data_IF_687089926060
#
_entry.id   IF_687089926060
#
_cell.length_a   1.000
_cell.length_b   1.000
_cell.length_c   1.000
_cell.angle_alpha   90.00
_cell.angle_beta   90.00
_cell.angle_gamma   90.00
#
_symmetry.space_group_name_H-M   'P 1'
#
loop_
_entity.id
_entity.type
_entity.pdbx_description
1 polymer ?
#
# COMPACT_ATOMS: atom_id res chain seq x y z
N UNK A 1 0.09 -14.05 19.68
CA UNK A 1 -0.01 -12.95 20.23
C UNK A 1 -1.30 -12.21 20.73
N UNK A 2 -1.63 -12.48 21.56
CA UNK A 2 -2.50 -11.91 22.29
C UNK A 2 -2.67 -10.03 22.73
N UNK A 3 -3.80 -9.94 21.74
CA UNK A 3 -4.52 -8.86 21.18
C UNK A 3 -4.67 -8.32 20.01
N UNK A 4 -4.28 -9.56 18.92
CA UNK A 4 -5.25 -9.41 17.52
C UNK A 4 -6.84 -9.65 17.88
N UNK A 5 -7.33 -8.75 17.30
CA UNK A 5 -8.90 -9.11 16.99
C UNK A 5 -9.43 -8.98 15.35
N UNK A 6 -10.16 -9.84 15.40
CA UNK A 6 -11.46 -10.07 13.85
C UNK A 6 -11.72 -8.65 13.45
N UNK A 7 -11.18 -8.02 12.27
CA UNK A 7 -11.63 -6.95 11.72
C UNK A 7 -11.88 -7.09 10.24
N UNK A 8 -11.91 -8.07 9.43
CA UNK A 8 -12.28 -8.30 8.45
C UNK A 8 -12.59 -9.77 8.09
N UNK A 9 -14.01 -9.97 7.44
CA UNK A 9 -14.60 -11.27 6.85
C UNK A 9 -14.59 -11.09 5.33
N UNK A 10 -14.07 -11.64 4.27
CA UNK A 10 -14.69 -11.98 3.04
C UNK A 10 -13.63 -12.93 1.81
N UNK A 11 -14.09 -12.15 0.95
CA UNK A 11 -13.73 -13.08 -0.75
C UNK A 11 -12.72 -12.48 -1.70
N UNK A 12 -12.15 -12.89 -2.02
CA UNK A 12 -11.34 -12.79 -3.42
C UNK A 12 -12.69 -12.66 -4.62
N UNK A 13 -13.10 -11.64 -5.19
CA UNK A 13 -14.15 -11.77 -5.99
C UNK A 13 -13.21 -11.77 -7.59
N UNK A 14 -14.04 -12.30 -8.34
CA UNK A 14 -13.11 -12.21 -9.90
C UNK A 14 -12.68 -10.95 -10.29
N UNK A 15 -13.40 -9.77 -10.15
CA UNK A 15 -13.26 -8.17 -10.18
C UNK A 15 -12.02 -7.68 -9.48
N UNK A 16 -11.54 -8.55 -8.24
CA UNK A 16 -10.62 -7.92 -7.84
C UNK A 16 -8.95 -8.72 -8.36
N UNK A 17 -9.33 -9.38 -9.32
CA UNK A 17 -7.97 -10.30 -9.97
C UNK A 17 -7.39 -9.69 -11.16
N UNK A 18 -6.25 -9.53 -11.15
CA UNK A 18 -5.25 -8.81 -12.91
C UNK A 18 -5.55 -9.96 -13.82
N UNK A 19 -4.99 -10.05 -14.68
CA UNK A 19 -4.57 -10.86 -15.91
C UNK A 19 -4.07 -12.26 -15.50
N UNK A 20 -3.35 -12.47 -14.30
CA UNK A 20 -2.76 -13.64 -13.54
C UNK A 20 -3.88 -14.18 -12.90
N UNK A 21 -4.90 -14.25 -12.49
CA UNK A 21 -5.75 -14.47 -11.80
C UNK A 21 -5.69 -14.56 -10.41
N UNK A 22 -4.35 -13.21 -9.87
CA UNK A 22 -4.41 -13.38 -8.51
C UNK A 22 -4.98 -12.02 -7.82
N UNK A 23 -5.56 -11.78 -6.80
CA UNK A 23 -5.81 -10.32 -6.49
C UNK A 23 -5.14 -9.18 -6.62
N UNK A 24 -5.20 -8.87 -7.51
CA UNK A 24 -4.41 -7.30 -7.53
C UNK A 24 -4.09 -6.48 -6.29
N UNK A 25 -2.68 -5.82 -6.11
CA UNK A 25 -2.26 -5.41 -4.80
C UNK A 25 -3.36 -4.24 -4.15
N UNK A 26 -3.97 -3.36 -5.45
CA UNK A 26 -4.76 -2.31 -4.57
C UNK A 26 -6.02 -3.10 -3.70
N UNK A 27 -6.24 -4.35 -3.91
CA UNK A 27 -7.36 -4.97 -3.19
C UNK A 27 -6.88 -5.21 -1.76
N UNK A 28 -6.00 -5.74 -1.86
CA UNK A 28 -5.02 -5.98 -0.49
C UNK A 28 -5.30 -4.70 0.13
N UNK A 29 -4.98 -3.52 -0.08
CA UNK A 29 -4.69 -1.98 0.78
C UNK A 29 -6.56 -1.71 1.16
N UNK A 30 -7.43 -2.07 0.42
CA UNK A 30 -8.84 -1.71 0.24
C UNK A 30 -9.20 -3.09 1.47
N UNK A 31 -9.05 -3.70 1.31
CA UNK A 31 -9.26 -5.07 2.40
C UNK A 31 -8.99 -4.49 3.94
N UNK A 32 -7.47 -4.13 3.71
CA UNK A 32 -6.62 -3.95 5.04
C UNK A 32 -7.40 -2.43 5.95
N UNK A 33 -8.06 -1.33 4.50
CA UNK A 33 -8.63 -0.28 4.98
C UNK A 33 -9.82 -0.47 5.77
N UNK A 34 -10.44 -1.53 4.98
CA UNK A 34 -12.06 -2.18 5.71
C UNK A 34 -11.88 -2.66 6.95
N UNK A 35 -10.61 -3.07 7.46
CA UNK A 35 -10.38 -3.91 8.69
C UNK A 35 -9.98 -2.23 9.51
N UNK A 36 -9.44 -1.54 9.09
CA UNK A 36 -9.18 -0.12 9.50
C UNK A 36 -10.64 0.41 10.22
N UNK A 37 -11.49 0.31 9.41
CA UNK A 37 -12.45 0.99 9.90
C UNK A 37 -13.13 -0.06 10.73
N UNK A 38 -13.19 -1.62 10.63
CA UNK A 38 -13.90 -2.00 11.91
C UNK A 38 -12.98 -2.27 13.09
N UNK A 39 -11.65 -1.72 13.19
CA UNK A 39 -10.62 -1.84 14.36
C UNK A 39 -10.97 0.02 15.27
N UNK A 40 -11.29 0.69 14.75
CA UNK A 40 -11.97 2.07 15.23
C UNK A 40 -13.43 1.43 15.75
N UNK A 41 -14.28 0.71 15.36
CA UNK A 41 -15.77 0.36 16.42
C UNK A 41 -14.87 -0.03 17.77
N UNK A 42 -14.29 -1.22 16.99
CA UNK A 42 -13.44 -1.88 18.51
C UNK A 42 -13.05 -0.74 19.56
N UNK A 43 -12.06 0.30 18.98
CA UNK A 43 -11.56 1.54 19.72
C UNK A 43 -12.72 2.28 20.63
N UNK A 44 -13.96 2.47 20.07
CA UNK A 44 -15.11 3.41 20.20
C UNK A 44 -14.92 4.18 19.32
N UNK A 45 -14.74 4.08 18.52
CA UNK A 45 -14.73 5.43 17.24
C UNK A 45 -15.34 5.63 16.06
N UNK A 46 -16.28 4.38 16.07
CA UNK A 46 -16.87 4.69 14.72
C UNK A 46 -17.21 5.66 13.73
N UNK A 47 -17.66 5.90 12.80
CA UNK A 47 -17.97 7.00 11.73
C UNK A 47 -18.82 8.10 12.39
N UNK A 48 -19.96 7.24 12.95
CA UNK A 48 -20.80 8.58 13.70
C UNK A 48 -20.48 9.15 14.81
N UNK A 49 -19.07 8.55 15.56
CA UNK A 49 -18.47 9.43 16.56
C UNK A 49 -17.87 10.24 15.96
N UNK A 50 -17.03 10.10 14.65
CA UNK A 50 -16.36 10.94 13.89
C UNK A 50 -16.81 12.48 13.52
N UNK A 51 -18.24 12.28 13.40
CA UNK A 51 -19.27 13.16 12.88
C UNK A 51 -19.37 14.27 14.77
N UNK A 52 -19.68 13.50 15.19
CA UNK A 52 -19.86 14.01 17.06
C UNK A 52 -18.82 14.79 16.93
N UNK A 53 -17.66 14.40 17.11
CA UNK A 53 -16.07 14.73 17.97
C UNK A 53 -15.22 15.85 16.93
N UNK A 54 -15.91 15.33 15.47
CA UNK A 54 -14.82 16.55 14.40
C UNK A 54 -13.64 15.83 14.65
N UNK A 55 -13.29 14.45 14.88
CA UNK A 55 -11.93 13.73 14.72
C UNK A 55 -11.94 12.36 13.33
N UNK A 56 -11.14 12.64 12.64
CA UNK A 56 -10.84 11.51 11.43
C UNK A 56 -9.92 10.73 11.97
N UNK A 57 -9.63 9.85 11.27
CA UNK A 57 -8.21 9.22 11.44
C UNK A 57 -7.60 8.84 9.91
N UNK A 58 -6.41 9.54 9.36
CA UNK A 58 -5.62 9.56 9.02
C UNK A 58 -4.53 8.69 8.22
N UNK A 59 -4.40 8.09 7.77
CA UNK A 59 -3.06 6.82 7.02
C UNK A 59 -2.23 7.84 6.84
N UNK A 60 -0.73 7.93 7.87
CA UNK A 60 0.76 8.71 7.15
C UNK A 60 1.58 7.60 6.48
N UNK A 61 1.39 6.30 7.06
CA UNK A 61 2.49 5.73 5.92
C UNK A 61 1.36 3.94 5.91
N UNK A 62 1.91 3.31 4.97
CA UNK A 62 1.91 1.79 4.93
C UNK A 62 3.24 1.17 4.93
N UNK A 63 2.89 0.23 5.32
CA UNK A 63 4.49 -0.52 4.64
C UNK A 63 3.69 -1.98 5.03
N UNK A 64 3.55 -3.10 3.85
CA UNK A 64 2.65 -3.96 3.22
C UNK A 64 3.94 -5.18 2.84
N UNK A 65 3.90 -6.20 3.14
CA UNK A 65 4.61 -7.67 2.70
C UNK A 65 3.32 -8.50 2.20
N UNK A 66 4.05 -8.57 0.49
CA UNK A 66 3.07 -9.57 0.04
C UNK A 66 3.91 -11.20 0.09
N UNK A 67 3.24 -12.41 0.87
CA UNK A 67 3.32 -13.33 1.54
C UNK A 67 3.13 -14.23 0.50
N UNK A 68 1.68 -14.24 -0.02
CA UNK A 68 1.43 -15.45 -1.14
C UNK A 68 -0.05 -14.77 -1.58
N UNK A 69 0.22 -15.31 -2.64
CA UNK A 69 -1.17 -15.12 -3.74
C UNK A 69 -2.38 -15.54 -3.52
N UNK A 70 -3.17 -14.87 -3.48
CA UNK A 70 -4.34 -14.26 -2.94
C UNK A 70 -5.41 -14.85 -5.00
N UNK A 71 -6.40 -15.78 -4.77
CA UNK A 71 -7.25 -15.83 -6.08
C UNK A 71 -8.81 -16.09 -6.02
N UNK A 72 -8.83 -15.76 -7.00
CA UNK A 72 -10.50 -16.21 -6.97
C UNK A 72 -11.06 -16.82 -6.40
N UNK A 73 -12.42 -16.48 -5.57
CA UNK A 73 -12.77 -17.55 -4.44
C UNK A 73 -12.10 -18.03 -2.88
N UNK A 74 -10.72 -17.59 -3.32
CA UNK A 74 -10.31 -17.29 -1.83
C UNK A 74 -10.73 -16.46 -0.69
N UNK A 75 -11.08 -17.16 0.65
CA UNK A 75 -11.95 -16.77 1.78
C UNK A 75 -10.76 -16.02 2.68
N UNK A 76 -11.16 -14.57 2.81
CA UNK A 76 -10.01 -13.96 3.16
C UNK A 76 -10.34 -13.79 4.88
N UNK A 77 -9.47 -13.21 5.89
CA UNK A 77 -9.88 -12.99 7.12
C UNK A 77 -8.62 -12.05 7.18
N UNK A 78 -8.64 -10.69 8.46
CA UNK A 78 -8.05 -10.01 8.74
C UNK A 78 -7.74 -9.75 10.11
N UNK A 79 -6.89 -10.09 11.18
CA UNK A 79 -7.14 -9.90 12.32
C UNK A 79 -5.92 -8.40 12.48
N UNK A 80 -6.08 -7.46 13.07
CA UNK A 80 -5.78 -6.24 13.64
C UNK A 80 -5.33 -6.31 15.60
N UNK A 81 -4.16 -5.44 15.58
CA UNK A 81 -3.59 -4.90 16.91
C UNK A 81 -3.16 -3.42 16.63
N UNK A 82 -3.02 -3.09 17.59
CA UNK A 82 -1.75 -2.05 17.80
C UNK A 82 -1.06 -2.43 18.26
N UNK A 83 0.43 -2.04 17.76
CA UNK A 83 1.62 -2.06 18.15
C UNK A 83 2.35 -0.83 18.83
N UNK A 84 2.20 0.13 18.89
CA UNK A 84 2.55 1.66 19.63
C UNK A 84 1.64 2.65 19.66
N UNK A 85 0.93 3.18 20.82
CA UNK A 85 0.49 4.42 20.68
C UNK A 85 1.11 5.29 20.91
N UNK A 86 1.23 6.64 20.60
CA UNK A 86 2.02 8.13 20.96
C UNK A 86 0.86 8.61 21.11
N UNK A 87 1.54 10.00 21.52
CA UNK A 87 0.28 11.70 21.93
C UNK A 87 -0.46 11.55 20.60
N UNK A 88 -0.52 11.74 19.24
CA UNK A 88 -1.20 12.15 18.05
C UNK A 88 -1.23 10.84 17.17
N UNK A 89 -0.53 9.67 17.12
CA UNK A 89 -0.24 8.72 16.31
C UNK A 89 -0.36 7.26 16.86
N UNK A 90 -0.80 6.60 15.87
CA UNK A 90 -0.57 4.87 16.35
C UNK A 90 -0.47 4.41 15.34
N UNK A 91 0.43 3.22 15.28
CA UNK A 91 0.86 1.96 14.79
C UNK A 91 0.09 0.91 14.83
N UNK A 92 -0.11 1.01 13.74
CA UNK A 92 -1.19 -0.93 13.66
C UNK A 92 -0.45 -2.00 12.49
N UNK A 93 -1.09 -2.98 13.30
CA UNK A 93 -0.57 -4.42 12.74
C UNK A 93 -1.36 -5.10 12.32
N UNK A 94 -1.58 -5.38 11.03
CA UNK A 94 -2.76 -6.49 10.37
C UNK A 94 -1.72 -7.86 9.95
N UNK A 95 -2.73 -8.40 9.86
CA UNK A 95 -2.63 -9.94 9.13
C UNK A 95 -3.62 -10.22 8.65
N UNK A 96 -3.54 -10.34 6.95
CA UNK A 96 -4.43 -11.28 6.20
C UNK A 96 -4.15 -12.00 5.77
N UNK A 97 -5.24 -13.50 6.32
CA UNK A 97 -5.26 -14.77 5.85
C UNK A 97 -5.65 -15.19 4.57
N UNK A 98 -5.71 -16.73 4.21
CA UNK A 98 -6.47 -17.41 3.72
C UNK A 98 -7.13 -18.19 4.82
N UNK A 99 -8.14 -18.13 4.86
CA UNK A 99 -8.89 -19.18 6.35
C UNK A 99 -9.39 -20.36 5.77
N UNK A 100 -9.09 -21.13 4.73
CA UNK A 100 -9.12 -22.70 4.77
C UNK A 100 -7.80 -23.35 4.97
N UNK A 101 -6.63 -22.46 4.77
CA UNK A 101 -5.04 -23.71 5.37
C UNK A 101 -4.76 -22.51 5.87
N UNK A 102 -5.07 -21.48 6.39
CA UNK A 102 -4.35 -20.73 7.02
C UNK A 102 -3.23 -19.83 7.02
N UNK A 103 -3.46 -19.92 5.44
CA UNK A 103 -1.80 -19.00 5.15
C UNK A 103 -1.91 -17.81 5.21
N UNK A 104 -0.86 -17.51 5.59
CA UNK A 104 -0.24 -15.78 5.53
C UNK A 104 -0.09 -15.58 4.28
N UNK A 105 -1.12 -14.21 3.74
CA UNK A 105 -1.29 -13.59 2.49
C UNK A 105 -0.35 -12.69 2.51
N UNK A 106 -0.58 -11.77 3.50
CA UNK A 106 0.24 -10.80 3.64
C UNK A 106 -0.24 -9.61 5.26
N UNK A 107 1.28 -8.89 5.18
CA UNK A 107 1.18 -8.04 6.54
C UNK A 107 1.20 -6.87 6.36
N UNK A 108 0.57 -6.15 7.38
CA UNK A 108 0.15 -4.34 6.79
C UNK A 108 1.16 -4.11 8.36
N UNK A 109 2.03 -2.87 8.21
CA UNK A 109 2.15 -2.03 9.18
C UNK A 109 1.43 -0.58 9.03
N UNK A 110 0.97 -0.16 9.59
CA UNK A 110 -0.27 1.06 9.01
C UNK A 110 0.36 1.98 10.12
N UNK A 111 0.58 3.18 10.06
CA UNK A 111 1.42 4.63 10.72
C UNK A 111 -0.32 5.24 10.66
N UNK A 112 -0.91 5.89 11.28
CA UNK A 112 -2.13 6.54 11.70
C UNK A 112 -1.90 7.38 12.53
N UNK A 113 -2.57 8.73 11.73
CA UNK A 113 -2.76 9.83 13.19
C UNK A 113 -4.34 10.23 13.43
N UNK A 114 -4.82 10.44 14.49
CA UNK A 114 -5.82 11.30 14.90
C UNK A 114 -5.93 12.66 14.52
N UNK A 115 -6.65 13.24 13.10
CA UNK A 115 -7.06 14.39 12.54
C UNK A 115 -8.14 14.97 12.97
N UNK A 116 -7.76 15.91 13.53
CA UNK A 116 -9.03 17.65 13.99
C UNK A 116 -9.43 17.97 12.18
N UNK A 117 -10.82 17.65 11.92
CA UNK A 117 -11.08 17.56 10.71
C UNK A 117 -11.33 18.45 10.16
N UNK A 118 -11.81 20.25 11.42
CA UNK A 118 -11.93 21.17 11.11
C UNK A 118 -10.74 22.07 10.64
N UNK A 119 -9.07 21.96 12.20
CA UNK A 119 -7.84 22.61 11.73
C UNK A 119 -7.28 21.88 10.82
N UNK A 120 -7.44 20.99 10.37
CA UNK A 120 -6.39 19.56 9.52
C UNK A 120 -5.20 19.76 10.11
N UNK A 121 -5.28 19.45 11.41
CA UNK A 121 -3.70 19.43 12.09
C UNK A 121 -4.15 17.96 12.78
N UNK A 122 -3.11 17.62 12.45
CA UNK A 122 -2.74 16.31 13.98
C UNK A 122 -3.45 16.72 15.32
N UNK A 123 -4.04 16.02 16.08
CA UNK A 123 -4.23 15.85 17.48
C UNK A 123 -4.16 15.20 18.60
N UNK A 124 -4.05 14.92 20.05
CA UNK A 124 -4.09 13.74 20.94
C UNK A 124 -5.43 12.76 20.56
N UNK A 125 -5.10 11.63 20.62
CA UNK A 125 -5.71 10.35 20.73
C UNK A 125 -6.88 10.96 21.88
N UNK A 126 -8.29 10.73 22.00
CA UNK A 126 -9.19 10.62 23.41
C UNK A 126 -8.76 9.70 24.27
N UNK A 127 -8.66 9.85 25.19
CA UNK A 127 -8.60 8.95 25.99
C UNK A 127 -9.50 7.93 26.69
N UNK A 128 -10.29 7.76 25.81
CA UNK A 128 -11.15 6.36 25.90
C UNK A 128 -10.54 5.43 24.71
N UNK A 129 -10.37 6.67 23.38
CA UNK A 129 -9.36 5.35 22.42
C UNK A 129 -8.24 4.55 23.05
N UNK A 130 -7.66 5.68 23.99
CA UNK A 130 -6.39 5.25 24.84
C UNK A 130 -6.06 3.89 25.40
N UNK A 131 -7.54 3.92 26.13
CA UNK A 131 -7.75 2.70 27.31
C UNK A 131 -8.33 1.88 26.81
N UNK A 132 -9.08 1.73 25.63
CA UNK A 132 -9.79 1.05 24.73
C UNK A 132 -8.61 -0.01 24.02
N UNK A 133 -7.58 0.55 23.29
CA UNK A 133 -6.10 0.36 22.57
C UNK A 133 -5.22 -0.49 23.50
N UNK A 134 -5.48 -0.84 24.91
CA UNK A 134 -4.48 -1.31 25.78
C UNK A 134 -4.94 -2.86 25.98
N UNK A 135 -6.27 -3.03 25.40
CA UNK A 135 -6.90 -4.49 25.28
C UNK A 135 -6.53 -5.06 23.87
N UNK A 136 -5.90 -4.23 22.88
CA UNK A 136 -5.66 -4.84 21.28
C UNK A 136 -4.03 -4.14 21.20
N UNK A 137 -3.25 -4.13 22.55
CA UNK A 137 -1.92 -4.47 22.07
C UNK A 137 -0.97 -5.69 21.51
N UNK A 138 -0.31 -5.45 20.99
CA UNK A 138 0.53 -6.79 20.05
C UNK A 138 1.75 -6.43 20.04
N UNK A 139 2.42 -7.33 19.65
CA UNK A 139 3.67 -6.91 18.98
C UNK A 139 3.91 -7.06 17.64
N UNK A 140 5.11 -6.24 16.79
CA UNK A 140 5.35 -6.78 15.42
C UNK A 140 6.09 -8.09 15.07
N UNK A 141 5.55 -8.97 14.30
CA UNK A 141 6.33 -10.25 14.18
C UNK A 141 7.05 -10.13 13.16
N UNK A 142 7.92 -11.22 13.26
CA UNK A 142 9.43 -10.86 11.98
C UNK A 142 8.49 -11.24 10.20
N UNK A 143 7.36 -11.72 10.30
CA UNK A 143 6.94 -11.52 8.66
C UNK A 143 6.55 -10.09 8.48
N UNK A 144 6.18 -9.34 9.34
CA UNK A 144 6.03 -7.68 9.08
C UNK A 144 7.40 -6.78 9.10
N UNK A 145 8.24 -7.29 9.52
CA UNK A 145 9.49 -6.65 9.09
C UNK A 145 9.85 -6.51 7.88
N UNK A 146 10.70 -4.99 7.53
CA UNK A 146 11.24 -5.14 6.31
C UNK A 146 11.89 -6.38 5.72
N UNK A 147 11.83 -6.69 4.60
CA UNK A 147 12.77 -7.96 4.29
C UNK A 147 13.39 -7.45 2.93
N UNK A 148 13.14 -6.77 1.76
CA UNK A 148 13.59 -6.45 0.53
C UNK A 148 13.55 -4.85 0.34
N UNK A 149 12.96 -4.21 1.15
CA UNK A 149 12.82 -2.76 1.17
C UNK A 149 14.05 -2.47 2.74
N UNK A 150 14.67 -1.27 2.71
CA UNK A 150 15.70 -0.64 3.54
C UNK A 150 14.62 -0.68 4.77
N UNK A 151 15.07 -0.95 6.23
CA UNK A 151 14.78 -0.77 7.22
C UNK A 151 14.65 1.10 7.54
N UNK A 152 15.15 1.75 7.25
CA UNK A 152 15.35 3.01 7.04
C UNK A 152 13.92 4.05 7.06
N UNK A 153 13.57 4.77 7.16
CA UNK A 153 12.99 5.81 6.86
C UNK A 153 12.45 5.83 5.51
N UNK A 154 11.38 5.97 5.02
CA UNK A 154 11.74 6.54 3.64
C UNK A 154 11.90 7.80 3.22
N UNK A 155 12.06 7.99 2.42
CA UNK A 155 12.61 9.11 1.88
C UNK A 155 11.79 10.46 1.45
N UNK A 156 11.71 11.64 2.23
CA UNK A 156 10.38 12.60 2.19
C UNK A 156 10.52 14.22 1.26
N UNK A 157 11.92 13.85 0.82
CA UNK A 157 12.38 15.12 -0.14
C UNK A 157 11.73 14.75 -1.74
N UNK A 158 10.65 15.02 -1.89
CA UNK A 158 9.90 14.59 -2.72
C UNK A 158 9.11 15.87 -3.86
N UNK A 159 10.37 16.08 -4.87
CA UNK A 159 9.87 17.39 -5.57
C UNK A 159 9.26 16.60 -6.98
N UNK A 160 9.16 17.51 -8.08
CA UNK A 160 9.13 17.60 -9.40
C UNK A 160 10.67 17.66 -10.33
N UNK A 161 10.84 18.86 -9.67
CA UNK A 161 12.29 19.06 -9.90
C UNK A 161 13.61 18.18 -9.69
N UNK A 162 13.46 17.49 -8.52
CA UNK A 162 13.96 16.17 -8.24
C UNK A 162 13.79 15.07 -9.14
N UNK A 163 12.71 15.03 -9.47
CA UNK A 163 12.09 13.74 -10.16
C UNK A 163 12.73 13.84 -11.88
N UNK A 164 12.84 15.25 -12.62
CA UNK A 164 13.10 15.67 -13.54
C UNK A 164 14.78 15.55 -13.55
N UNK A 165 15.16 16.21 -12.60
CA UNK A 165 16.81 15.54 -12.23
C UNK A 165 17.49 14.01 -12.04
N UNK A 166 16.49 13.56 -11.67
CA UNK A 166 17.02 12.19 -11.24
C UNK A 166 16.05 11.11 -12.66
N UNK A 167 15.57 11.85 -13.51
CA UNK A 167 15.40 11.54 -14.76
C UNK A 167 14.03 10.36 -14.74
N UNK A 168 13.18 10.83 -13.66
CA UNK A 168 11.89 9.86 -13.44
C UNK A 168 10.96 9.96 -14.57
N UNK A 169 10.76 8.96 -15.27
CA UNK A 169 9.77 8.74 -16.26
C UNK A 169 7.88 8.99 -15.77
N UNK A 170 7.65 9.54 -16.39
CA UNK A 170 5.58 9.53 -16.20
C UNK A 170 5.43 8.33 -16.20
N UNK A 171 4.62 7.47 -15.86
CA UNK A 171 4.15 6.22 -15.78
C UNK A 171 2.39 6.32 -15.82
N UNK A 172 1.73 6.78 -15.11
CA UNK A 172 0.26 7.19 -14.79
C UNK A 172 0.11 8.31 -14.91
N UNK A 173 -1.14 8.73 -15.92
CA UNK A 173 -1.19 9.94 -15.58
C UNK A 173 -3.41 9.96 -15.54
N UNK A 174 -3.64 10.44 -14.24
CA UNK A 174 -5.35 10.38 -14.89
C UNK A 174 -6.18 11.32 -13.67
N UNK A 175 -6.73 11.51 -13.47
CA UNK A 175 -7.85 11.94 -12.95
C UNK A 175 -8.62 11.49 -11.26
N UNK A 176 -8.79 11.80 -9.88
CA UNK A 176 -9.42 11.27 -8.96
C UNK A 176 -11.29 11.62 -9.69
N UNK A 177 -11.52 9.94 -9.51
CA UNK A 177 -12.87 10.22 -9.81
C UNK A 177 -14.30 10.30 -8.07
N UNK A 178 -15.33 10.55 -7.73
CA UNK A 178 -15.72 10.66 -7.65
C UNK A 178 -16.55 9.66 -6.66
N UNK A 179 -16.25 8.24 -7.12
CA UNK A 179 -16.20 6.79 -6.34
C UNK A 179 -15.01 6.42 -5.49
N UNK A 180 -13.99 7.10 -6.36
CA UNK A 180 -12.20 7.00 -5.61
C UNK A 180 -12.35 7.52 -4.10
N UNK A 181 -13.58 8.83 -3.64
CA UNK A 181 -13.22 8.94 -2.78
C UNK A 181 -14.14 8.48 -1.04
N UNK A 182 -13.33 8.57 -0.25
CA UNK A 182 -14.36 8.06 1.47
C UNK A 182 -15.06 9.37 1.60
N UNK A 183 -15.19 8.33 3.31
CA UNK A 183 -16.36 9.38 3.75
C UNK A 183 -15.64 10.94 4.05
N UNK A 184 -14.34 11.39 4.11
CA UNK A 184 -13.89 12.90 4.47
C UNK A 184 -13.91 13.05 2.75
N UNK A 185 -14.10 12.78 1.70
CA UNK A 185 -14.49 13.40 0.32
C UNK A 185 -12.50 13.61 -0.20
N UNK A 186 -11.62 12.49 0.33
CA UNK A 186 -10.54 12.73 -0.27
C UNK A 186 -10.28 11.16 -0.72
N UNK A 187 -9.32 11.33 -1.86
CA UNK A 187 -9.01 9.80 -2.33
C UNK A 187 -8.88 8.80 -1.28
N UNK A 188 -9.19 7.39 -1.66
CA UNK A 188 -8.79 6.39 -0.35
C UNK A 188 -7.83 5.96 -0.52
N UNK A 189 -6.90 5.56 0.44
CA UNK A 189 -5.19 5.28 0.01
C UNK A 189 -5.51 3.66 -0.71
N UNK A 190 -6.51 3.10 -1.59
CA UNK A 190 -6.82 1.79 -2.11
C UNK A 190 -6.29 2.36 -3.66
N UNK A 191 -6.13 3.57 -3.78
CA UNK A 191 -6.89 4.59 -5.02
C UNK A 191 -5.05 4.91 -5.32
N UNK A 192 -4.55 5.31 -4.69
CA UNK A 192 -3.00 5.58 -4.39
C UNK A 192 -2.34 4.26 -4.98
N UNK A 193 -2.61 3.26 -4.33
CA UNK A 193 -1.77 1.55 -5.09
C UNK A 193 -2.81 1.52 -6.39
N UNK A 194 -3.74 1.63 -6.38
CA UNK A 194 -4.14 1.33 -8.24
C UNK A 194 -3.06 2.16 -8.99
N UNK A 195 -3.04 3.72 -8.80
CA UNK A 195 -1.96 4.37 -9.39
C UNK A 195 -0.51 3.43 -9.92
N UNK A 196 -0.08 3.20 -8.58
CA UNK A 196 0.89 2.62 -8.57
C UNK A 196 1.17 1.26 -9.15
N UNK A 197 -0.31 0.37 -9.24
CA UNK A 197 -0.31 -0.86 -10.03
C UNK A 197 -0.31 -0.65 -11.29
N UNK A 198 -0.78 0.49 -11.64
CA UNK A 198 -0.95 0.76 -12.92
C UNK A 198 0.80 1.31 -14.09
N UNK A 199 0.82 1.72 -12.91
CA UNK A 199 2.53 2.49 -13.17
C UNK A 199 3.58 1.29 -13.39
N UNK A 200 2.95 -0.06 -12.65
CA UNK A 200 3.89 -0.69 -12.93
C UNK A 200 4.10 -1.16 -14.60
N UNK A 201 2.77 -1.12 -15.10
CA UNK A 201 2.71 -1.88 -16.53
C UNK A 201 4.11 -0.75 -17.20
N UNK A 202 4.04 0.35 -17.06
CA UNK A 202 4.85 0.92 -17.92
C UNK A 202 6.13 1.15 -17.38
N UNK A 203 6.54 0.98 -16.27
CA UNK A 203 8.01 0.75 -15.83
C UNK A 203 8.31 -0.55 -16.50
N UNK A 204 7.87 -1.90 -16.73
CA UNK A 204 8.41 -2.95 -16.87
C UNK A 204 8.39 -2.64 -18.69
N UNK A 205 7.81 -1.95 -19.07
CA UNK A 205 7.46 -1.81 -20.54
C UNK A 205 9.12 -1.16 -20.90
N UNK A 206 9.33 0.25 -20.10
CA UNK A 206 10.27 1.05 -20.32
C UNK A 206 11.36 0.44 -20.01
N UNK A 207 12.40 -0.74 -18.69
CA UNK A 207 13.07 -1.86 -18.42
C UNK A 207 13.04 -2.89 -19.62
N UNK A 208 12.31 -2.64 -21.30
CA UNK A 208 12.31 -3.73 -21.76
C UNK A 208 11.34 -5.23 -21.22
N UNK A 209 11.21 -5.51 -20.71
CA UNK A 209 10.08 -6.54 -19.70
C UNK A 209 9.17 -6.02 -20.03
N UNK A 210 8.20 -5.59 -21.49
CA UNK A 210 6.46 -5.06 -20.95
C UNK A 210 5.78 -6.47 -21.62
N UNK A 211 4.71 -6.55 -21.16
CA UNK A 211 3.59 -8.22 -21.46
C UNK A 211 4.00 -8.47 -22.56
N UNK A 212 4.74 -8.55 -23.31
CA UNK A 212 4.95 -9.13 -24.74
C UNK A 212 5.76 -9.79 -24.71
N UNK A 213 6.82 -9.32 -24.22
CA UNK A 213 8.15 -10.20 -23.89
C UNK A 213 8.43 -10.93 -22.70
N UNK A 214 7.62 -10.32 -21.68
CA UNK A 214 7.26 -11.62 -20.20
C UNK A 214 6.26 -12.71 -21.13
N UNK A 215 5.56 -12.27 -21.69
CA UNK A 215 4.57 -13.51 -22.19
C UNK A 215 5.81 -14.54 -23.11
N UNK A 216 6.40 -14.25 -23.85
CA UNK A 216 6.75 -14.86 -25.00
C UNK A 216 8.37 -15.60 -24.35
N UNK A 217 9.07 -14.71 -23.35
CA UNK A 217 9.79 -15.64 -22.18
C UNK A 217 8.98 -16.54 -21.20
N UNK A 218 7.78 -16.99 -21.17
CA UNK A 218 6.82 -17.96 -20.05
C UNK A 218 7.34 -16.97 -18.40
N UNK A 219 7.56 -15.68 -19.04
CA UNK A 219 8.47 -14.77 -17.42
C UNK A 219 6.67 -13.80 -16.71
N UNK A 220 6.53 -13.80 -15.53
CA UNK A 220 5.46 -12.87 -14.94
C UNK A 220 6.40 -11.86 -13.64
N UNK A 221 5.87 -10.77 -13.26
CA UNK A 221 6.25 -9.70 -12.28
C UNK A 221 5.41 -10.17 -10.96
N UNK A 222 6.37 -9.98 -9.91
CA UNK A 222 4.88 -9.64 -8.96
C UNK A 222 5.89 -8.62 -7.84
N UNK A 223 4.99 -7.67 -7.19
CA UNK A 223 5.64 -7.04 -6.19
C UNK A 223 5.31 -7.94 -5.02
N UNK A 224 6.26 -7.87 -3.82
CA UNK A 224 7.04 -8.81 -2.76
C UNK A 224 6.80 -8.00 -1.62
N UNK A 225 6.90 -6.66 -1.94
CA UNK A 225 6.88 -5.75 -0.88
C UNK A 225 6.95 -4.32 -1.19
N UNK A 226 6.24 -3.41 -0.83
CA UNK A 226 5.76 -1.86 -0.95
C UNK A 226 5.95 -0.78 0.32
N UNK A 227 5.79 -0.16 0.51
CA UNK A 227 6.08 1.49 1.47
C UNK A 227 5.50 2.47 0.83
N UNK A 228 4.38 2.91 1.90
CA UNK A 228 3.58 3.96 0.77
C UNK A 228 3.73 5.61 2.09
N UNK A 229 4.62 6.58 1.74
CA UNK A 229 4.09 7.82 2.35
C UNK A 229 3.18 8.97 2.06
N UNK A 230 1.61 9.02 2.54
CA UNK A 230 0.80 10.14 2.13
C UNK A 230 1.43 11.44 2.67
N UNK A 231 1.69 12.59 1.81
CA UNK A 231 1.49 13.63 2.14
C UNK A 231 0.70 15.06 1.39
N UNK A 232 -0.41 14.62 0.84
CA UNK A 232 -1.11 15.38 0.87
C UNK A 232 -2.28 14.68 -0.06
N UNK A 233 -4.12 15.09 1.02
CA UNK A 233 -4.59 14.54 0.07
C UNK A 233 -5.28 15.22 -1.04
N UNK A 234 -6.01 14.43 -2.13
CA UNK A 234 -6.57 14.44 -3.36
C UNK A 234 -8.16 14.48 -3.45
N UNK A 235 -8.71 15.15 -3.99
CA UNK A 235 -10.33 15.45 -4.25
C UNK A 235 -10.53 15.03 -5.58
N UNK A 236 -12.16 14.62 -5.44
CA UNK A 236 -12.52 14.43 -6.99
C UNK A 236 -12.58 15.62 -7.60
N UNK A 237 -12.06 15.54 -9.34
CA UNK A 237 -11.91 16.19 -10.06
C UNK A 237 -10.58 16.64 -9.89
N UNK A 238 -9.72 16.90 -8.90
CA UNK A 238 -8.16 17.21 -9.47
C UNK A 238 -7.48 15.83 -10.60
N UNK A 239 -6.81 16.40 -10.91
CA UNK A 239 -6.04 15.50 -11.77
C UNK A 239 -4.64 14.74 -11.05
N UNK A 240 -4.19 14.16 -11.58
CA UNK A 240 -2.51 13.19 -11.06
C UNK A 240 -1.66 12.67 -12.27
N UNK A 241 -0.61 12.31 -11.61
CA UNK A 241 0.45 12.09 -12.31
C UNK A 241 1.36 11.46 -11.57
N UNK A 242 2.04 10.24 -12.13
CA UNK A 242 3.13 9.50 -11.10
C UNK A 242 4.30 9.42 -12.27
N UNK A 243 5.73 9.76 -11.23
CA UNK A 243 7.06 9.53 -12.23
C UNK A 243 7.31 8.06 -11.19
N UNK A 244 8.27 7.39 -11.63
CA UNK A 244 8.57 6.35 -11.53
C UNK A 244 10.19 6.56 -11.60
N UNK A 245 11.04 5.69 -10.60
CA UNK A 245 12.69 5.35 -10.91
C UNK A 245 12.60 3.69 -10.37
N UNK A 246 13.42 3.11 -11.72
CA UNK A 246 14.34 1.91 -11.05
C UNK A 246 15.46 2.10 -10.26
N UNK A 247 15.31 2.11 -9.01
CA UNK A 247 16.36 1.89 -8.32
C UNK A 247 17.66 1.18 -8.20
N UNK A 248 17.40 -0.17 -8.00
CA UNK A 248 18.44 -1.24 -7.62
C UNK A 248 18.04 -2.68 -8.19
N UNK A 249 18.87 -3.33 -8.84
CA UNK A 249 18.25 -4.92 -8.90
C UNK A 249 19.98 -5.49 -7.77
N UNK A 250 19.12 -6.39 -7.01
CA UNK A 250 20.18 -6.77 -6.27
C UNK A 250 19.66 -8.64 -6.27
N UNK A 251 20.30 -9.53 -7.34
CA UNK A 251 19.95 -10.63 -6.83
C UNK A 251 18.79 -10.88 -7.76
N UNK A 252 17.59 -11.18 -7.39
CA UNK A 252 16.67 -11.57 -8.05
C UNK A 252 15.15 -10.26 -7.95
N UNK A 253 15.82 -9.47 -6.98
CA UNK A 253 15.24 -8.25 -6.83
C UNK A 253 15.07 -7.11 -7.55
N UNK A 254 14.27 -6.31 -8.02
CA UNK A 254 14.29 -5.07 -8.79
C UNK A 254 13.90 -4.36 -7.43
N UNK A 255 14.18 -2.63 -7.27
CA UNK A 255 14.07 -1.89 -6.11
C UNK A 255 13.74 -0.66 -7.08
N UNK A 256 12.13 -0.12 -6.52
CA UNK A 256 11.21 0.98 -7.61
C UNK A 256 11.06 2.29 -6.57
N UNK A 257 10.79 2.90 -6.81
CA UNK A 257 9.95 4.13 -6.54
C UNK A 257 8.97 4.84 -7.33
N UNK A 258 7.83 4.98 -7.03
CA UNK A 258 6.84 5.80 -7.70
C UNK A 258 6.40 7.01 -6.93
N UNK A 259 6.46 8.47 -7.55
CA UNK A 259 6.15 9.60 -6.81
C UNK A 259 4.83 10.24 -7.86
N UNK A 260 3.98 10.21 -6.65
CA UNK A 260 2.46 10.44 -6.87
C UNK A 260 2.52 12.22 -7.20
N UNK A 261 2.00 12.99 -7.80
CA UNK A 261 2.13 14.63 -8.01
C UNK A 261 0.54 14.63 -8.33
N UNK A 262 0.09 15.93 -7.58
CA UNK A 262 -1.15 16.80 -8.41
C UNK A 262 -0.52 17.08 -9.40
N UNK A 263 -2.19 16.73 -10.38
CA UNK A 263 -1.61 17.69 -11.78
C UNK A 263 -1.87 18.97 -11.39
N UNK A 264 -2.73 19.53 -10.76
CA UNK A 264 -3.26 21.06 -11.01
C UNK A 264 -2.18 21.92 -10.13
N UNK A 265 -1.36 21.68 -9.26
CA UNK A 265 -0.03 22.17 -8.22
C UNK A 265 1.23 21.70 -8.77
N UNK A 266 1.38 20.65 -8.92
CA UNK A 266 2.55 20.20 -8.86
C UNK A 266 3.22 19.35 -7.73
N UNK A 267 2.43 19.42 -6.76
CA UNK A 267 2.68 19.09 -5.33
C UNK A 267 2.74 17.90 -5.10
N UNK A 268 3.78 16.85 -4.27
CA UNK A 268 4.05 15.65 -4.28
C UNK A 268 2.36 14.89 -3.04
N UNK A 269 2.13 14.28 -3.45
CA UNK A 269 0.54 13.84 -2.57
C UNK A 269 1.53 12.35 -1.81
N UNK A 270 1.83 11.76 -2.73
CA UNK A 270 2.07 10.18 -2.06
C UNK A 270 3.58 9.55 -2.81
N UNK A 271 4.56 9.11 -2.21
CA UNK A 271 5.27 8.15 -2.47
C UNK A 271 5.43 7.22 -2.18
N UNK A 272 5.90 6.19 -3.00
CA UNK A 272 5.83 4.65 -2.66
C UNK A 272 7.38 4.12 -3.54
N UNK A 273 7.92 3.00 -2.57
CA UNK A 273 8.63 2.33 -2.39
C UNK A 273 8.14 1.06 -2.85
N UNK A 274 9.13 0.17 -3.84
CA UNK A 274 8.81 -1.37 -4.18
C UNK A 274 9.70 -2.43 -4.23
N UNK A 275 9.76 -3.17 -4.17
CA UNK A 275 10.35 -3.87 -3.91
C UNK A 275 9.67 -5.26 -5.17
N UNK A 276 10.27 -6.11 -6.24
CA UNK A 276 9.33 -6.96 -6.95
C UNK A 276 10.06 -7.56 -7.97
N UNK A 277 10.17 -9.21 -8.08
CA UNK A 277 10.81 -10.39 -8.83
C UNK A 277 10.00 -10.41 -9.88
N UNK A 278 10.91 -11.04 -10.43
CA UNK A 278 10.35 -11.91 -12.12
C UNK A 278 10.39 -13.18 -11.48
N UNK A 279 9.58 -14.24 -12.18
CA UNK A 279 9.35 -15.41 -11.54
C UNK A 279 8.99 -16.13 -12.67
N UNK A 280 9.26 -17.44 -13.15
CA UNK A 280 9.35 -17.98 -13.91
C UNK A 280 7.45 -18.65 -14.15
N UNK A 281 6.95 -19.09 -14.96
CA UNK A 281 5.20 -19.05 -14.78
C UNK A 281 4.76 -20.67 -14.50
N UNK A 282 5.91 -21.59 -15.22
CA UNK A 282 5.83 -22.88 -15.26
C UNK A 282 6.40 -23.08 -13.79
N UNK A 283 7.60 -22.75 -13.43
CA UNK A 283 8.10 -23.10 -11.89
C UNK A 283 7.35 -22.52 -10.95
N UNK A 284 7.11 -21.71 -11.20
CA UNK A 284 6.74 -20.14 -10.10
C UNK A 284 7.46 -19.66 -9.19
N UNK A 285 8.79 -20.63 -9.38
CA UNK A 285 10.45 -20.06 -9.01
C UNK A 285 10.68 -18.50 -9.57
N UNK A 286 11.58 -17.77 -8.41
CA UNK A 286 11.91 -16.39 -8.63
C UNK A 286 13.15 -16.17 -9.66
N UNK A 287 13.41 -15.78 -10.59
CA UNK A 287 14.12 -15.81 -11.62
C UNK A 287 15.00 -14.44 -11.77
N UNK A 288 16.78 -14.16 -11.76
CA UNK A 288 17.47 -13.18 -11.72
C UNK A 288 16.86 -12.54 -13.16
N UNK A 289 16.88 -11.15 -13.42
CA UNK A 289 16.44 -10.17 -14.24
C UNK A 289 17.68 -10.10 -15.63
N UNK A 290 17.01 -10.88 -16.79
CA UNK A 290 18.05 -10.60 -17.80
C UNK A 290 19.12 -9.78 -17.86
N UNK A 291 20.27 -10.03 -18.54
CA UNK A 291 21.63 -9.30 -18.45
C UNK A 291 20.98 -8.21 -19.10
N UNK A 292 20.64 -7.80 -20.26
CA UNK A 292 19.89 -6.68 -21.05
C UNK A 292 18.95 -5.80 -20.65
N UNK A 293 18.33 -6.29 -19.60
CA UNK A 293 17.50 -5.32 -18.72
C UNK A 293 18.53 -5.03 -17.44
N UNK A 294 19.45 -5.65 -16.98
CA UNK A 294 20.55 -5.07 -15.93
C UNK A 294 21.24 -3.95 -17.03
N UNK A 295 21.76 -4.24 -17.71
CA UNK A 295 22.45 -3.10 -18.68
C UNK A 295 21.86 -2.08 -19.03
N UNK A 296 20.49 -2.12 -19.33
CA UNK A 296 19.62 -0.89 -19.29
C UNK A 296 19.31 -0.15 -18.33
N UNK A 297 18.99 -0.59 -16.75
CA UNK A 297 19.26 -0.01 -15.95
C UNK A 297 20.17 0.62 -15.00
N UNK A 298 21.61 0.26 -15.64
CA UNK A 298 23.06 1.05 -15.07
C UNK A 298 23.03 2.20 -15.33
#
# INVERSE_FOLDING_TARGET
VSGLIDTYRGYVSVQECDEMGHMNIQHYIAKSSDSSFNLRVAMGHAALAQAETGLGYVALEHHIRFHRELRTSDLVAIRAGVVEIRDKTMRIYQEMREVLDDRLAATFVVDTGCLNLETRRLTAWPDQVRARVETMRTSLPPEAEPRALPREAMERDVSLARADAEGMLETNRSVVNTWECDTNNHMNARFFMARFSDAQGHMWAQAGLGRHEQAARGLATATVEMRLAYFRELRAGETLFVRTAILKTEGKILRYRHWLFSGDTGEPACAAEGAAVLFDKATRKAVPLPDQIRERLR
#
